data_IF_557781683834
#
_entry.id   IF_557781683834
#
_cell.length_a   1.000
_cell.length_b   1.000
_cell.length_c   1.000
_cell.angle_alpha   90.00
_cell.angle_beta   90.00
_cell.angle_gamma   90.00
#
_symmetry.space_group_name_H-M   'P 1'
#
loop_
_entity.id
_entity.type
_entity.pdbx_description
1 polymer ?
#
# COMPACT_ATOMS: atom_id res chain seq x y z
N UNK A 1 17.06 1.20 47.16
CA UNK A 1 16.75 0.00 46.68
C UNK A 1 15.26 0.11 46.53
N UNK A 2 14.82 0.41 45.45
CA UNK A 2 13.65 0.55 44.45
C UNK A 2 13.73 0.58 42.80
N UNK A 3 14.75 0.18 42.01
CA UNK A 3 14.49 -0.01 40.86
C UNK A 3 15.10 -1.54 39.92
N UNK A 4 14.02 -2.44 40.35
CA UNK A 4 14.36 -3.86 39.20
C UNK A 4 12.76 -4.28 38.40
N UNK A 5 11.95 -3.94 38.15
CA UNK A 5 10.47 -4.13 37.61
C UNK A 5 10.39 -3.45 36.35
N UNK A 6 11.46 -3.30 35.26
CA UNK A 6 11.44 -2.57 33.93
C UNK A 6 11.68 -3.35 32.85
N UNK A 7 12.04 -4.85 33.49
CA UNK A 7 13.20 -5.74 31.83
C UNK A 7 12.18 -6.98 31.95
N UNK A 8 10.89 -7.25 32.41
CA UNK A 8 10.00 -7.95 31.63
C UNK A 8 9.26 -8.07 30.92
N UNK A 9 8.85 -6.98 30.08
CA UNK A 9 7.96 -6.98 28.96
C UNK A 9 8.28 -6.93 27.34
N UNK A 10 9.31 -7.61 26.85
CA UNK A 10 9.65 -7.86 25.99
C UNK A 10 9.52 -9.19 25.68
N UNK A 11 9.31 -9.96 26.25
CA UNK A 11 9.39 -11.42 25.68
C UNK A 11 7.97 -12.28 25.43
N UNK A 12 6.74 -11.39 25.60
CA UNK A 12 5.65 -12.42 24.94
C UNK A 12 4.77 -12.03 23.73
N UNK A 13 5.99 -11.27 22.98
CA UNK A 13 4.81 -11.05 21.41
C UNK A 13 5.29 -12.05 20.10
N UNK A 14 5.93 -12.75 20.40
CA UNK A 14 6.60 -13.81 19.39
C UNK A 14 5.97 -15.10 19.62
N UNK A 15 4.98 -15.16 20.19
CA UNK A 15 3.60 -16.73 20.02
C UNK A 15 2.71 -16.74 19.51
N UNK A 16 2.52 -15.79 18.63
CA UNK A 16 1.18 -15.51 18.20
C UNK A 16 0.89 -15.79 16.64
N UNK A 17 1.90 -16.14 15.90
CA UNK A 17 2.56 -16.29 14.57
C UNK A 17 2.17 -17.87 13.83
N UNK A 18 1.50 -18.50 14.56
CA UNK A 18 1.24 -20.21 14.22
C UNK A 18 0.22 -20.95 14.11
N UNK A 19 -1.38 -19.57 14.14
CA UNK A 19 -2.25 -20.21 14.90
C UNK A 19 -3.20 -19.37 14.27
N UNK A 20 -3.55 -19.61 12.89
CA UNK A 20 -4.28 -19.43 12.32
C UNK A 20 -4.89 -20.37 10.70
N UNK A 21 -4.85 -21.45 11.17
CA UNK A 21 -4.63 -22.52 9.79
C UNK A 21 -5.16 -23.83 10.60
N UNK A 22 -6.66 -24.22 10.98
CA UNK A 22 -7.06 -25.16 11.61
C UNK A 22 -8.35 -24.85 10.89
N UNK A 23 -8.94 -25.78 10.47
CA UNK A 23 -10.44 -26.29 10.08
C UNK A 23 -10.35 -27.18 8.79
N UNK A 24 -10.69 -28.56 9.05
CA UNK A 24 -10.79 -29.62 8.37
C UNK A 24 -12.07 -29.40 7.60
N UNK A 25 -12.50 -29.70 6.14
CA UNK A 25 -13.35 -30.07 5.88
C UNK A 25 -13.01 -31.17 4.81
N UNK A 26 -13.28 -32.13 5.53
CA UNK A 26 -13.49 -34.10 4.87
C UNK A 26 -15.08 -33.62 4.26
N UNK A 27 -14.73 -34.24 2.99
CA UNK A 27 -16.28 -34.58 2.04
C UNK A 27 -15.86 -35.00 0.38
N UNK A 28 -15.47 -36.38 0.65
CA UNK A 28 -15.69 -36.77 -0.81
C UNK A 28 -17.43 -37.07 -1.06
N UNK A 29 -18.19 -37.48 -2.10
CA UNK A 29 -17.62 -38.25 -2.88
C UNK A 29 -17.91 -37.78 -4.59
N UNK A 30 -17.41 -39.03 -5.28
CA UNK A 30 -17.48 -38.83 -6.58
C UNK A 30 -18.76 -39.48 -7.19
N UNK A 31 -19.16 -39.98 -7.89
CA UNK A 31 -18.79 -39.56 -9.55
C UNK A 31 -19.75 -38.77 -10.49
N UNK A 32 -19.86 -37.99 -11.28
CA UNK A 32 -20.26 -38.07 -12.72
C UNK A 32 -20.15 -37.63 -14.12
N UNK A 33 -19.80 -38.52 -15.05
CA UNK A 33 -18.97 -38.17 -16.69
C UNK A 33 -20.20 -37.08 -17.04
N UNK A 34 -19.42 -35.97 -17.87
CA UNK A 34 -19.89 -35.38 -18.56
C UNK A 34 -18.94 -35.20 -19.60
N UNK A 35 -19.07 -35.60 -21.00
CA UNK A 35 -17.75 -35.88 -22.19
C UNK A 35 -18.08 -34.50 -22.93
N UNK A 36 -17.43 -33.45 -23.81
CA UNK A 36 -17.08 -33.20 -24.83
C UNK A 36 -17.04 -31.55 -24.56
N UNK A 37 -16.40 -30.85 -24.94
CA UNK A 37 -15.79 -31.19 -26.38
C UNK A 37 -14.36 -30.60 -26.14
N UNK A 38 -13.36 -30.87 -27.81
CA UNK A 38 -11.88 -30.10 -27.82
C UNK A 38 -11.09 -28.62 -27.52
N UNK A 39 -10.06 -28.56 -26.55
CA UNK A 39 -10.13 -27.32 -26.62
C UNK A 39 -9.67 -26.73 -28.22
N UNK A 40 -10.39 -25.45 -28.64
CA UNK A 40 -9.97 -24.81 -29.42
C UNK A 40 -8.77 -24.43 -29.16
N UNK A 41 -7.98 -23.60 -30.19
CA UNK A 41 -6.48 -23.15 -30.17
C UNK A 41 -6.62 -21.98 -29.48
N UNK A 42 -5.99 -21.57 -28.25
CA UNK A 42 -5.90 -20.78 -27.29
C UNK A 42 -5.28 -19.66 -27.97
N UNK A 43 -5.79 -18.66 -27.92
CA UNK A 43 -5.19 -17.09 -28.40
C UNK A 43 -3.98 -17.33 -28.17
N UNK A 44 -2.84 -17.15 -28.76
CA UNK A 44 -1.29 -16.90 -28.86
C UNK A 44 -1.38 -15.71 -27.65
N UNK A 45 -0.52 -16.31 -26.19
CA UNK A 45 -0.71 -15.14 -25.42
C UNK A 45 0.00 -13.84 -25.94
N UNK A 46 0.01 -12.51 -25.74
CA UNK A 46 0.93 -11.68 -26.23
C UNK A 46 2.02 -11.58 -25.84
N UNK A 47 3.55 -11.74 -26.56
CA UNK A 47 4.70 -11.66 -26.49
C UNK A 47 5.28 -10.73 -25.18
N UNK A 48 5.38 -11.27 -24.23
CA UNK A 48 6.56 -10.83 -22.70
C UNK A 48 6.97 -9.33 -23.50
N UNK A 49 5.95 -8.62 -23.24
CA UNK A 49 6.86 -7.15 -23.45
C UNK A 49 7.83 -6.95 -22.21
N UNK A 50 9.20 -6.98 -22.70
CA UNK A 50 10.39 -7.36 -21.84
C UNK A 50 10.13 -6.05 -20.81
N UNK A 51 9.54 -6.70 -19.90
CA UNK A 51 9.72 -5.49 -18.47
C UNK A 51 11.25 -5.00 -18.48
N UNK A 52 11.29 -3.38 -18.70
CA UNK A 52 12.71 -2.37 -18.56
C UNK A 52 13.02 -3.27 -17.53
N UNK A 53 14.22 -4.08 -17.23
CA UNK A 53 15.10 -3.98 -16.01
C UNK A 53 15.13 -2.70 -15.49
N UNK A 54 15.19 -2.56 -13.64
CA UNK A 54 15.04 -1.43 -13.35
C UNK A 54 16.89 -0.83 -13.32
N UNK A 55 17.09 -0.17 -13.54
CA UNK A 55 18.34 0.38 -13.63
C UNK A 55 19.02 0.36 -12.23
N UNK A 56 19.98 0.11 -11.74
CA UNK A 56 20.78 0.62 -10.29
C UNK A 56 20.53 2.29 -9.69
N UNK A 57 20.08 1.67 -8.60
CA UNK A 57 19.43 3.18 -7.83
C UNK A 57 21.19 3.55 -7.86
N UNK A 58 21.47 4.01 -8.27
CA UNK A 58 22.57 5.35 -7.49
C UNK A 58 22.53 5.99 -6.51
N UNK A 59 23.26 6.60 -5.56
CA UNK A 59 22.82 7.28 -4.29
C UNK A 59 22.94 8.27 -4.62
N UNK A 60 21.68 9.25 -4.86
CA UNK A 60 21.41 10.37 -5.47
C UNK A 60 21.49 10.99 -3.76
N UNK A 61 22.40 12.14 -3.61
CA UNK A 61 22.47 13.23 -3.03
C UNK A 61 20.70 13.73 -2.67
N UNK A 62 20.81 13.76 -1.66
CA UNK A 62 19.48 14.06 -0.70
C UNK A 62 18.86 15.47 -1.41
N UNK A 63 19.67 16.37 -1.91
CA UNK A 63 19.58 17.79 -2.09
C UNK A 63 19.39 17.27 -3.67
N UNK A 64 19.82 16.86 -4.71
CA UNK A 64 19.43 16.44 -6.18
C UNK A 64 17.95 15.87 -6.05
N UNK A 65 17.95 14.74 -5.16
CA UNK A 65 16.25 14.22 -5.14
C UNK A 65 15.56 15.39 -5.05
N UNK A 66 15.89 16.22 -3.63
CA UNK A 66 14.72 17.04 -3.48
C UNK A 66 14.47 18.06 -5.07
N UNK A 67 15.64 18.61 -5.01
CA UNK A 67 15.71 19.42 -6.71
C UNK A 67 14.36 18.85 -7.10
N UNK A 68 14.93 17.37 -7.66
CA UNK A 68 13.92 16.74 -8.61
C UNK A 68 12.57 16.93 -8.24
N UNK A 69 12.47 16.22 -7.32
CA UNK A 69 11.24 16.56 -6.93
C UNK A 69 10.15 17.97 -6.95
N UNK A 70 10.81 18.87 -6.88
CA UNK A 70 10.34 20.83 -6.95
C UNK A 70 10.41 20.55 -8.26
N UNK A 71 11.45 20.01 -9.09
CA UNK A 71 10.79 20.23 -10.53
C UNK A 71 9.77 19.03 -11.57
N UNK A 72 9.22 18.10 -10.87
CA UNK A 72 8.81 17.43 -11.03
C UNK A 72 7.09 18.02 -10.54
N UNK A 73 7.31 18.90 -9.39
CA UNK A 73 6.32 19.12 -8.85
C UNK A 73 6.05 20.41 -9.75
N UNK A 74 7.02 21.38 -10.35
CA UNK A 74 6.47 22.06 -11.23
C UNK A 74 6.05 21.97 -12.61
N UNK A 75 6.52 20.86 -12.95
CA UNK A 75 6.10 20.32 -14.21
C UNK A 75 4.56 19.83 -14.61
N UNK A 76 4.01 19.79 -13.09
CA UNK A 76 2.96 19.02 -12.59
C UNK A 76 1.75 20.38 -12.93
N UNK A 77 0.74 20.17 -14.11
CA UNK A 77 -0.67 20.50 -13.83
C UNK A 77 -0.95 21.11 -13.04
N UNK A 78 -2.26 22.33 -12.63
CA UNK A 78 -3.22 22.84 -11.72
C UNK A 78 -3.78 21.60 -11.14
N UNK A 79 -4.38 21.27 -12.26
CA UNK A 79 -4.99 19.84 -12.15
C UNK A 79 -4.79 18.55 -11.55
N UNK A 80 -3.73 18.07 -11.54
CA UNK A 80 -2.63 16.96 -11.67
C UNK A 80 -2.53 17.10 -9.96
N UNK A 81 -1.91 18.53 -9.59
CA UNK A 81 -1.56 19.44 -8.08
C UNK A 81 -2.90 18.71 -7.35
N UNK A 82 -4.25 18.99 -7.98
CA UNK A 82 -5.80 19.17 -6.80
C UNK A 82 -5.66 17.46 -7.34
N UNK A 83 -5.51 17.12 -7.85
CA UNK A 83 -6.20 15.78 -7.67
C UNK A 83 -5.08 14.45 -6.84
N UNK A 84 -3.59 14.94 -7.04
CA UNK A 84 -2.63 15.02 -5.62
C UNK A 84 -3.42 15.10 -4.68
N UNK A 85 -3.68 16.09 -3.92
CA UNK A 85 -4.14 16.59 -2.80
C UNK A 85 -5.20 15.68 -2.32
N UNK A 86 -6.38 16.18 -3.64
CA UNK A 86 -7.65 14.94 -2.88
C UNK A 86 -7.26 13.75 -3.20
N UNK A 87 -6.09 12.88 -3.73
CA UNK A 87 -5.63 11.77 -3.46
C UNK A 87 -5.09 11.48 -1.85
N UNK A 88 -4.06 12.54 -1.85
CA UNK A 88 -3.93 12.22 -0.42
C UNK A 88 -4.81 12.55 0.84
N UNK A 89 -5.61 13.18 0.68
CA UNK A 89 -6.70 13.87 1.91
C UNK A 89 -7.26 12.05 1.80
N UNK A 90 -7.93 12.06 0.62
CA UNK A 90 -8.52 10.24 0.55
C UNK A 90 -8.29 9.87 1.31
N UNK A 91 -6.63 9.18 0.90
CA UNK A 91 -6.11 8.34 1.23
C UNK A 91 -5.66 8.08 3.07
N UNK A 92 -5.64 9.16 3.20
CA UNK A 92 -4.98 9.80 4.73
C UNK A 92 -6.67 9.30 5.35
N UNK A 93 -8.05 9.13 5.02
CA UNK A 93 -9.24 9.31 5.44
C UNK A 93 -9.22 7.90 5.69
N UNK A 94 -9.03 7.21 4.99
CA UNK A 94 -9.04 5.82 4.52
C UNK A 94 -8.56 4.62 5.32
N UNK A 95 -7.13 5.26 5.36
CA UNK A 95 -6.05 4.62 6.57
C UNK A 95 -6.52 4.95 7.40
N UNK A 96 -6.91 6.24 8.25
CA UNK A 96 -7.43 5.97 9.53
C UNK A 96 -8.52 5.56 9.78
N UNK A 97 -9.78 5.29 9.15
CA UNK A 97 -10.92 4.55 9.00
C UNK A 97 -10.61 3.23 9.23
N UNK A 98 -9.59 2.97 8.42
CA UNK A 98 -9.11 1.63 8.50
C UNK A 98 -8.43 0.94 9.85
N UNK A 99 -7.52 1.90 10.78
CA UNK A 99 -7.13 2.06 11.67
C UNK A 99 -8.19 2.43 12.71
N UNK A 100 -9.06 2.17 12.70
CA UNK A 100 -10.25 2.25 13.49
C UNK A 100 -10.06 3.38 14.32
N UNK A 101 -9.77 4.65 13.74
CA UNK A 101 -10.37 5.89 14.41
C UNK A 101 -11.43 6.44 14.37
N UNK A 102 -11.85 7.41 14.84
CA UNK A 102 -13.42 8.04 14.70
C UNK A 102 -13.39 9.28 13.72
N UNK A 103 -14.72 9.41 13.12
CA UNK A 103 -14.36 10.02 11.93
C UNK A 103 -14.20 11.68 12.12
N UNK A 104 -14.14 11.98 13.44
CA UNK A 104 -13.44 13.21 13.58
C UNK A 104 -11.81 13.50 13.63
N UNK A 105 -11.47 12.32 13.67
CA UNK A 105 -9.75 11.34 13.89
C UNK A 105 -9.09 11.53 12.44
N UNK A 106 -10.38 10.91 11.45
CA UNK A 106 -10.01 10.66 10.46
C UNK A 106 -9.78 11.76 9.22
N UNK A 107 -10.07 12.81 9.79
CA UNK A 107 -11.10 14.04 9.21
C UNK A 107 -9.93 14.83 9.61
N UNK A 108 -9.40 14.98 10.68
CA UNK A 108 -7.97 15.78 11.16
C UNK A 108 -7.00 14.94 10.54
N UNK A 109 -6.60 13.53 10.07
CA UNK A 109 -5.56 13.43 9.67
C UNK A 109 -5.74 13.79 8.04
N UNK A 110 -6.87 13.44 7.84
CA UNK A 110 -6.67 14.28 6.14
C UNK A 110 -6.83 15.43 6.17
N UNK A 111 -7.06 16.26 6.72
CA UNK A 111 -6.59 17.56 6.40
C UNK A 111 -5.79 18.21 6.42
N UNK A 112 -4.72 17.16 7.53
CA UNK A 112 -3.04 17.48 8.05
C UNK A 112 -2.77 17.01 6.69
N UNK A 113 -3.04 15.68 6.01
CA UNK A 113 -2.24 15.21 4.73
C UNK A 113 -2.82 16.31 3.89
N UNK A 114 -3.66 16.81 3.51
CA UNK A 114 -3.62 17.93 2.45
C UNK A 114 -3.34 18.92 2.50
N UNK A 115 -2.77 19.56 3.65
CA UNK A 115 -2.21 20.91 4.04
C UNK A 115 -0.57 20.45 3.70
N UNK A 116 -0.15 19.12 4.01
CA UNK A 116 1.12 19.08 3.83
C UNK A 116 1.23 18.70 2.62
N UNK A 117 0.69 18.16 1.54
CA UNK A 117 0.57 18.34 -0.06
C UNK A 117 0.45 18.89 -0.65
N UNK A 118 -0.01 20.61 -0.31
CA UNK A 118 -0.24 22.12 -0.47
C UNK A 118 1.00 22.70 -0.95
N UNK A 119 1.72 22.13 0.55
CA UNK A 119 2.91 23.01 0.63
C UNK A 119 3.82 22.50 0.33
N UNK A 120 3.94 20.78 0.28
CA UNK A 120 4.78 20.11 -0.42
C UNK A 120 5.02 20.58 -2.45
N UNK A 121 3.41 20.60 -2.63
CA UNK A 121 3.62 21.63 -4.54
C UNK A 121 3.33 22.48 -4.62
N UNK A 122 3.29 23.37 -3.45
CA UNK A 122 3.60 24.59 -3.79
C UNK A 122 2.20 25.14 -3.92
N UNK A 123 0.47 24.67 -3.85
CA UNK A 123 -0.41 25.08 -4.12
C UNK A 123 -1.35 25.65 -2.88
N UNK A 124 -1.57 26.88 -3.06
CA UNK A 124 -2.29 27.21 -2.21
C UNK A 124 -3.79 27.33 -1.86
#
# INVERSE_FOLDING_TARGET
>A
MKNRIIVSLAAVSLLALAGCGESEQKSEPAPAKVEQPAPAPAPAAPAATATPEPAPATPMNADETLTKIKEQAATMTPEQKQAAVATARKAAEDAATAAGQTPEQAKAAADSAEKTIKDALGVQ
#
